data_IF_962496071235
#
_entry.id   IF_962496071235
#
_cell.length_a   1.000
_cell.length_b   1.000
_cell.length_c   1.000
_cell.angle_alpha   90.00
_cell.angle_beta   90.00
_cell.angle_gamma   90.00
#
_symmetry.space_group_name_H-M   'P 1'
#
loop_
_entity.id
_entity.type
_entity.pdbx_description
1 polymer ?
#
# COMPACT_ATOMS: atom_id res chain seq x y z
N UNK A 1 5.52 -19.09 -5.62
CA UNK A 1 5.58 -19.52 -6.70
C UNK A 1 4.75 -18.94 -7.85
N UNK A 2 5.46 -18.83 -8.96
CA UNK A 2 4.29 -18.52 -9.73
C UNK A 2 3.80 -19.17 -10.66
N UNK A 3 2.43 -19.28 -10.92
CA UNK A 3 1.33 -20.00 -11.47
C UNK A 3 1.23 -19.61 -12.98
N UNK A 4 2.18 -19.74 -13.63
CA UNK A 4 1.32 -19.44 -14.84
C UNK A 4 -0.26 -20.21 -15.73
N UNK A 5 -1.58 -18.92 -15.73
CA UNK A 5 -2.34 -19.26 -15.87
C UNK A 5 -2.33 -20.04 -17.53
N UNK A 6 -2.58 -20.72 -17.90
CA UNK A 6 -2.17 -21.24 -19.45
C UNK A 6 -3.66 -20.22 -20.35
N UNK A 7 -3.58 -19.64 -21.61
CA UNK A 7 -4.38 -19.44 -22.28
C UNK A 7 -5.37 -20.67 -22.88
N UNK A 8 -6.43 -20.15 -22.68
CA UNK A 8 -7.26 -21.22 -23.53
C UNK A 8 -7.24 -21.02 -25.14
N UNK A 9 -6.79 -22.07 -25.49
CA UNK A 9 -6.68 -22.03 -27.25
C UNK A 9 -7.96 -21.95 -27.66
N UNK A 10 -8.72 -21.19 -28.94
CA UNK A 10 -10.48 -21.03 -29.16
C UNK A 10 -10.96 -21.86 -29.26
N UNK A 11 -12.56 -21.50 -29.00
CA UNK A 11 -13.53 -22.58 -29.27
C UNK A 11 -14.48 -21.86 -28.60
N UNK A 12 -15.67 -21.54 -29.00
CA UNK A 12 -16.87 -21.15 -28.95
C UNK A 12 -17.83 -20.20 -27.51
N UNK A 13 -17.50 -19.09 -27.69
CA UNK A 13 -17.86 -17.84 -27.01
C UNK A 13 -19.75 -17.99 -26.71
N UNK A 14 -19.57 -18.72 -25.92
CA UNK A 14 -21.14 -19.22 -24.73
C UNK A 14 -21.38 -19.97 -24.13
N UNK A 15 -20.16 -20.05 -22.69
CA UNK A 15 -20.27 -20.45 -21.57
C UNK A 15 -19.21 -20.76 -20.62
N UNK A 16 -18.10 -19.26 -20.84
CA UNK A 16 -17.22 -19.36 -19.84
C UNK A 16 -17.68 -18.86 -18.73
N UNK A 17 -18.23 -19.62 -17.97
CA UNK A 17 -18.69 -19.30 -16.27
C UNK A 17 -17.44 -19.01 -15.75
N UNK A 18 -17.18 -17.85 -15.11
CA UNK A 18 -16.05 -17.14 -14.72
C UNK A 18 -15.38 -18.20 -13.42
N UNK A 19 -14.43 -18.90 -14.21
CA UNK A 19 -13.55 -20.23 -13.35
C UNK A 19 -13.52 -19.12 -12.00
N UNK A 20 -13.87 -20.22 -10.72
CA UNK A 20 -13.66 -19.39 -9.23
C UNK A 20 -12.23 -19.45 -9.60
N UNK A 21 -11.84 -17.97 -8.56
CA UNK A 21 -10.28 -17.55 -8.45
C UNK A 21 -9.68 -18.76 -7.26
N UNK A 22 -8.88 -19.30 -7.59
CA UNK A 22 -7.99 -19.65 -6.67
C UNK A 22 -6.98 -19.41 -6.07
N UNK A 23 -6.48 -19.26 -4.90
CA UNK A 23 -5.42 -18.69 -4.37
C UNK A 23 -4.59 -19.11 -3.13
N UNK A 24 -3.65 -19.09 -3.31
CA UNK A 24 -2.63 -19.88 -1.75
C UNK A 24 -2.78 -19.20 -0.81
N UNK A 25 -3.23 -19.52 0.71
CA UNK A 25 -2.67 -18.74 1.97
C UNK A 25 -2.22 -19.60 2.83
N UNK A 26 -1.18 -18.65 3.05
CA UNK A 26 0.07 -19.52 4.29
C UNK A 26 0.19 -18.97 5.59
N UNK A 27 0.01 -19.69 6.62
CA UNK A 27 0.44 -19.26 7.81
C UNK A 27 1.63 -19.83 8.46
N UNK A 28 2.29 -19.90 9.50
CA UNK A 28 3.52 -20.11 10.00
C UNK A 28 3.51 -21.92 9.84
N UNK A 29 2.48 -22.72 10.11
CA UNK A 29 1.92 -24.10 9.87
C UNK A 29 1.57 -25.07 8.65
N UNK A 30 1.26 -23.98 7.85
CA UNK A 30 0.59 -24.54 6.99
C UNK A 30 0.32 -23.70 6.03
N UNK A 31 -0.46 -24.21 4.20
CA UNK A 31 -0.79 -23.49 3.02
C UNK A 31 -2.42 -24.13 3.00
N UNK A 32 -2.60 -23.34 2.54
CA UNK A 32 -4.64 -23.80 2.02
C UNK A 32 -4.53 -22.97 1.00
N UNK A 33 -5.53 -23.58 -0.34
CA UNK A 33 -5.99 -23.11 -1.25
C UNK A 33 -7.62 -22.79 -0.85
N UNK A 34 -7.70 -21.24 -1.21
CA UNK A 34 -8.93 -20.46 -1.15
C UNK A 34 -9.25 -19.82 -2.08
N UNK A 35 -10.56 -20.47 -2.17
CA UNK A 35 -11.29 -20.09 -3.89
C UNK A 35 -12.10 -18.90 -3.02
N UNK A 36 -12.06 -17.81 -4.00
CA UNK A 36 -12.29 -16.56 -4.01
C UNK A 36 -13.47 -16.66 -5.33
N UNK A 37 -14.85 -16.82 -4.03
CA UNK A 37 -16.28 -16.05 -4.86
C UNK A 37 -16.40 -14.52 -5.35
N UNK A 38 -17.17 -14.74 -6.76
CA UNK A 38 -17.54 -13.15 -7.13
C UNK A 38 -17.95 -12.57 -5.84
N UNK A 39 -17.70 -10.99 -5.61
CA UNK A 39 -18.24 -10.49 -4.40
C UNK A 39 -20.11 -10.50 -4.40
N UNK A 40 -20.77 -10.76 -3.87
CA UNK A 40 -22.00 -11.02 -3.35
C UNK A 40 -22.54 -9.67 -3.26
N UNK A 41 -23.82 -9.15 -3.35
CA UNK A 41 -24.14 -7.70 -2.80
C UNK A 41 -24.34 -7.79 -1.73
N UNK A 42 -24.27 -9.03 -0.42
CA UNK A 42 -23.98 -8.63 0.89
C UNK A 42 -22.63 -9.34 1.87
N UNK A 43 -21.34 -9.31 0.64
CA UNK A 43 -20.09 -9.19 1.28
C UNK A 43 -19.51 -7.70 1.27
N UNK A 44 -19.29 -7.05 2.73
CA UNK A 44 -18.86 -5.85 2.80
C UNK A 44 -17.33 -5.47 2.07
N UNK A 45 -17.74 -4.97 1.06
CA UNK A 45 -16.78 -4.43 0.09
C UNK A 45 -15.66 -4.47 0.54
N UNK A 46 -13.81 -4.64 0.39
CA UNK A 46 -12.73 -4.50 1.25
C UNK A 46 -12.53 -3.71 0.82
N UNK A 47 -11.87 -2.94 2.09
CA UNK A 47 -12.05 -1.40 2.81
C UNK A 47 -10.37 -0.77 1.70
N UNK A 48 -9.97 -1.68 0.74
CA UNK A 48 -8.78 -1.23 0.05
C UNK A 48 -8.27 -2.03 -0.71
N UNK A 49 -7.56 -1.74 -1.86
CA UNK A 49 -6.51 -2.86 -2.63
C UNK A 49 -5.68 -4.00 -2.31
N UNK A 50 -6.43 -5.20 -2.35
CA UNK A 50 -5.91 -6.65 -1.69
C UNK A 50 -4.94 -6.90 -2.67
N UNK A 51 -3.68 -6.47 -2.10
CA UNK A 51 -2.53 -7.35 -3.22
C UNK A 51 -1.72 -8.36 -2.54
N UNK A 52 -0.86 -9.55 -3.71
CA UNK A 52 -0.81 -10.80 -3.23
C UNK A 52 0.16 -10.10 -1.75
N UNK A 53 0.59 -11.27 -1.56
CA UNK A 53 1.47 -10.97 -0.09
C UNK A 53 0.83 -10.31 1.35
N UNK A 54 -0.31 -9.50 1.02
CA UNK A 54 -1.43 -9.23 1.84
C UNK A 54 -1.51 -10.08 3.02
N UNK A 55 -1.36 -9.70 4.15
CA UNK A 55 -2.22 -10.64 5.50
C UNK A 55 -3.25 -10.60 5.16
N UNK A 56 -4.34 -10.88 5.44
CA UNK A 56 -5.71 -11.13 5.16
C UNK A 56 -6.30 -12.26 6.63
N UNK A 57 -7.59 -11.87 6.73
CA UNK A 57 -8.48 -12.71 7.66
C UNK A 57 -9.63 -12.76 6.14
N UNK A 58 -9.47 -14.45 6.35
CA UNK A 58 -10.54 -15.31 5.15
C UNK A 58 -11.37 -15.47 6.13
N UNK A 59 -12.63 -15.86 6.18
CA UNK A 59 -14.16 -16.13 6.69
C UNK A 59 -14.70 -17.06 5.62
N UNK A 60 -15.42 -18.41 5.64
CA UNK A 60 -15.86 -18.97 4.49
C UNK A 60 -16.17 -20.05 5.31
N UNK A 61 -16.36 -21.25 4.00
CA UNK A 61 -17.06 -22.96 4.45
C UNK A 61 -16.00 -23.87 3.52
N UNK A 62 -15.46 -24.32 4.95
CA UNK A 62 -14.35 -25.70 4.60
C UNK A 62 -15.06 -26.53 3.28
N UNK A 63 -14.61 -26.96 2.32
CA UNK A 63 -14.82 -28.27 1.49
C UNK A 63 -13.41 -28.78 1.58
N UNK A 64 -13.86 -30.25 2.66
CA UNK A 64 -12.10 -30.88 2.27
C UNK A 64 -10.91 -29.95 2.59
N UNK A 65 -10.29 -29.95 1.44
CA UNK A 65 -8.53 -29.07 1.92
C UNK A 65 -8.61 -27.81 1.62
N UNK A 66 -10.33 -26.98 0.93
CA UNK A 66 -10.21 -25.96 0.46
C UNK A 66 -11.11 -24.97 1.27
N UNK A 67 -10.64 -23.90 1.20
CA UNK A 67 -11.48 -22.80 1.76
C UNK A 67 -12.62 -21.94 0.69
N UNK A 68 -13.55 -21.78 1.00
CA UNK A 68 -14.82 -21.34 0.35
C UNK A 68 -14.97 -20.28 0.87
N UNK A 69 -14.28 -19.02 0.09
CA UNK A 69 -14.18 -17.78 1.13
C UNK A 69 -15.26 -16.81 0.68
N UNK A 70 -16.06 -16.70 1.95
CA UNK A 70 -17.54 -15.87 2.13
C UNK A 70 -17.29 -14.44 1.75
N UNK A 71 -15.75 -13.81 2.75
CA UNK A 71 -15.25 -12.74 2.55
C UNK A 71 -13.78 -12.68 2.99
N UNK A 72 -13.07 -11.52 2.74
CA UNK A 72 -11.91 -11.70 2.68
C UNK A 72 -11.58 -9.90 3.31
N UNK A 73 -10.58 -9.85 4.37
CA UNK A 73 -10.52 -8.57 4.99
C UNK A 73 -9.08 -8.44 5.33
N UNK A 74 -8.69 -7.01 5.24
CA UNK A 74 -7.62 -6.73 5.94
C UNK A 74 -7.66 -6.66 7.59
N UNK A 75 -6.59 -7.09 8.65
CA UNK A 75 -6.91 -6.96 10.10
C UNK A 75 -6.33 -5.34 10.28
N UNK A 76 -7.71 -5.10 11.08
CA UNK A 76 -7.80 -3.66 11.68
C UNK A 76 -6.61 -3.27 11.85
N UNK A 77 -6.08 -2.01 11.70
CA UNK A 77 -5.04 -1.09 12.31
C UNK A 77 -5.15 -0.98 13.96
N UNK A 78 -4.32 -1.30 14.71
CA UNK A 78 -4.74 -0.82 15.99
C UNK A 78 -4.18 0.41 16.64
N UNK A 79 -4.77 1.45 17.41
CA UNK A 79 -4.27 2.82 17.44
C UNK A 79 -3.49 3.04 18.38
N UNK A 80 -2.82 4.13 18.65
CA UNK A 80 -1.80 4.40 19.57
C UNK A 80 -1.84 4.16 21.01
N UNK A 81 -3.07 4.54 20.94
CA UNK A 81 -3.66 4.20 22.55
C UNK A 81 -3.66 2.87 22.97
N UNK A 82 -4.58 1.89 22.14
CA UNK A 82 -4.34 0.69 22.71
C UNK A 82 -3.00 -0.29 22.26
N UNK A 83 -2.18 0.44 21.65
CA UNK A 83 -1.05 -0.04 21.22
C UNK A 83 0.24 0.20 22.62
N UNK A 84 -0.24 1.34 23.36
CA UNK A 84 0.60 1.61 24.47
C UNK A 84 0.05 1.03 25.75
N UNK A 85 -1.28 0.74 25.48
CA UNK A 85 -1.58 0.07 26.92
C UNK A 85 -1.26 -1.48 27.29
N UNK A 86 -1.34 -2.41 25.50
CA UNK A 86 -1.45 -3.87 25.45
C UNK A 86 -0.05 -4.46 25.38
N UNK A 87 0.85 -3.59 24.62
CA UNK A 87 1.97 -3.91 24.25
C UNK A 87 3.39 -2.98 24.64
N UNK A 88 3.01 -1.86 24.95
CA UNK A 88 3.93 -1.07 24.82
C UNK A 88 4.24 0.37 25.61
N UNK A 89 3.40 -0.43 26.67
CA UNK A 89 3.97 0.04 28.03
C UNK A 89 5.24 0.31 28.56
N UNK A 90 6.03 1.26 28.43
CA UNK A 90 7.65 1.91 28.60
C UNK A 90 8.58 1.24 27.92
N UNK A 91 8.08 1.45 26.56
CA UNK A 91 8.70 0.29 25.53
C UNK A 91 8.81 1.49 24.47
N UNK A 92 9.67 1.86 23.64
CA UNK A 92 10.37 2.42 22.83
C UNK A 92 10.72 2.13 21.70
N UNK A 93 9.54 1.84 20.69
CA UNK A 93 9.77 1.22 19.41
C UNK A 93 9.97 2.04 18.35
N UNK A 94 9.51 3.43 18.68
CA UNK A 94 10.41 4.17 17.46
C UNK A 94 11.71 4.15 17.42
N UNK A 95 12.95 4.17 18.71
CA UNK A 95 14.26 4.47 18.37
C UNK A 95 14.23 5.75 18.89
N UNK A 96 15.43 6.42 19.07
CA UNK A 96 15.93 7.47 19.40
C UNK A 96 15.97 7.70 20.77
N UNK A 97 16.49 9.11 21.20
CA UNK A 97 16.05 9.76 22.23
C UNK A 97 14.76 10.54 22.26
N UNK A 98 13.83 9.85 23.58
CA UNK A 98 12.69 10.65 23.55
C UNK A 98 12.65 12.16 24.00
N UNK A 99 12.35 12.91 23.15
CA UNK A 99 12.88 14.44 23.10
C UNK A 99 10.94 15.36 23.35
N UNK A 100 10.61 15.98 23.97
CA UNK A 100 9.08 16.74 24.04
C UNK A 100 10.00 17.64 23.07
N UNK A 101 9.91 18.31 21.98
CA UNK A 101 9.85 19.30 20.98
C UNK A 101 8.39 19.73 21.07
N UNK A 102 7.64 20.74 21.46
CA UNK A 102 6.72 21.33 21.09
C UNK A 102 7.49 22.80 20.94
N UNK A 103 7.44 22.70 19.67
CA UNK A 103 7.40 23.95 18.65
C UNK A 103 6.16 23.77 17.68
N UNK A 104 5.40 24.94 18.65
CA UNK A 104 3.78 25.25 17.66
C UNK A 104 4.19 25.68 16.53
N UNK A 105 5.30 26.08 15.68
CA UNK A 105 5.45 26.76 14.70
C UNK A 105 6.96 25.63 13.85
N UNK A 106 6.46 24.37 14.36
CA UNK A 106 7.58 23.27 13.31
C UNK A 106 6.48 23.10 12.31
N UNK A 107 7.41 23.49 10.88
CA UNK A 107 6.83 22.78 9.32
C UNK A 107 7.41 21.83 9.18
N UNK A 108 6.82 21.18 8.65
CA UNK A 108 7.38 19.91 7.79
C UNK A 108 6.82 20.11 6.42
N UNK A 109 7.93 20.20 5.26
CA UNK A 109 7.43 19.82 3.91
C UNK A 109 7.82 18.90 3.39
N UNK A 110 7.33 18.60 2.77
CA UNK A 110 7.29 16.37 1.97
C UNK A 110 7.24 16.96 0.34
N UNK A 111 8.34 16.58 -0.25
CA UNK A 111 8.58 16.36 -1.64
C UNK A 111 8.73 15.00 -2.00
N UNK A 112 7.70 14.24 -3.08
CA UNK A 112 8.16 13.17 -3.64
C UNK A 112 8.68 13.17 -5.33
N UNK A 113 8.97 12.50 -5.57
CA UNK A 113 9.60 12.21 -7.19
C UNK A 113 10.33 13.49 -7.56
N UNK A 114 11.08 14.44 -7.26
CA UNK A 114 11.54 15.42 -7.23
C UNK A 114 13.22 15.12 -8.11
N UNK A 115 12.53 14.86 -9.88
CA UNK A 115 13.53 14.68 -10.34
C UNK A 115 14.17 15.82 -10.66
N UNK A 116 16.07 15.62 -10.41
CA UNK A 116 16.76 16.13 -10.49
C UNK A 116 18.17 16.28 -11.75
N UNK A 117 17.27 15.31 -12.34
CA UNK A 117 18.22 15.03 -13.77
C UNK A 117 18.02 16.43 -15.30
N UNK A 118 18.82 15.95 -16.12
CA UNK A 118 18.90 16.94 -17.05
C UNK A 118 17.44 16.85 -17.93
N UNK A 119 17.39 15.80 -17.96
CA UNK A 119 15.63 15.66 -18.60
C UNK A 119 14.45 16.45 -18.07
N UNK A 120 14.70 16.62 -16.94
CA UNK A 120 13.45 17.17 -16.35
C UNK A 120 14.05 18.45 -15.51
N UNK A 121 14.37 19.07 -16.44
CA UNK A 121 14.69 21.10 -15.62
C UNK A 121 13.74 21.61 -14.97
N UNK A 122 12.50 21.27 -15.40
CA UNK A 122 11.54 22.12 -14.96
C UNK A 122 11.31 21.51 -13.44
N UNK A 123 11.57 21.06 -12.77
CA UNK A 123 11.63 20.00 -11.48
C UNK A 123 12.46 20.30 -10.34
N UNK A 124 13.70 20.89 -10.90
CA UNK A 124 14.61 21.79 -10.12
C UNK A 124 14.11 23.02 -9.80
N UNK A 125 13.15 23.86 -11.20
CA UNK A 125 13.11 24.97 -11.13
C UNK A 125 12.44 25.67 -9.77
N UNK A 126 11.29 24.46 -10.02
CA UNK A 126 10.04 24.67 -8.82
C UNK A 126 10.48 23.80 -7.65
N UNK A 127 11.14 23.19 -7.72
CA UNK A 127 11.89 23.17 -6.38
C UNK A 127 12.34 24.22 -5.34
N UNK A 128 13.38 24.98 -6.71
CA UNK A 128 14.01 26.64 -6.14
C UNK A 128 13.50 27.35 -5.87
N UNK A 129 11.61 27.50 -6.65
CA UNK A 129 10.57 28.46 -6.47
C UNK A 129 10.44 28.04 -4.97
N UNK A 130 9.70 27.10 -4.97
CA UNK A 130 9.06 26.96 -3.12
C UNK A 130 10.28 27.21 -2.20
N UNK A 131 11.33 26.57 -2.21
CA UNK A 131 12.21 27.09 -1.23
C UNK A 131 12.43 28.34 -1.34
N UNK A 132 12.71 28.89 -2.29
CA UNK A 132 12.48 30.45 -2.15
C UNK A 132 11.34 31.31 -1.44
N UNK A 133 10.62 30.63 -2.22
CA UNK A 133 8.76 31.15 -1.09
C UNK A 133 9.11 31.26 0.13
N UNK A 134 10.08 30.08 0.54
CA UNK A 134 9.56 29.14 2.19
C UNK A 134 10.53 30.38 2.68
N UNK A 135 11.57 30.69 2.34
CA UNK A 135 12.50 31.35 2.90
C UNK A 135 11.91 32.93 2.69
N UNK A 136 11.13 33.35 1.49
CA UNK A 136 10.69 35.02 1.41
C UNK A 136 9.45 34.67 2.84
N UNK A 137 9.10 33.74 3.38
CA UNK A 137 8.21 33.74 4.69
C UNK A 137 8.91 33.29 5.92
N UNK A 138 10.27 33.52 5.98
CA UNK A 138 11.10 33.46 7.21
C UNK A 138 10.67 34.60 8.27
N UNK A 139 9.60 35.73 8.07
CA UNK A 139 8.98 36.15 8.94
C UNK A 139 7.60 35.97 9.58
N UNK A 140 7.48 34.61 8.85
CA UNK A 140 5.61 33.79 9.50
C UNK A 140 6.50 32.90 9.86
N UNK A 141 7.44 32.13 9.51
CA UNK A 141 7.96 30.20 9.48
C UNK A 141 9.07 30.32 10.38
N UNK A 142 9.38 29.71 11.39
CA UNK A 142 10.35 30.06 12.49
C UNK A 142 11.18 28.16 11.41
N UNK A 143 12.19 29.37 10.57
CA UNK A 143 13.12 28.61 9.57
C UNK A 143 13.97 27.28 9.80
N UNK A 144 14.29 27.88 11.29
CA UNK A 144 15.14 26.61 12.03
C UNK A 144 14.56 25.88 12.60
N UNK A 145 12.76 25.52 12.93
CA UNK A 145 11.82 24.64 12.96
C UNK A 145 11.60 23.76 11.93
N UNK A 146 12.17 24.03 10.88
CA UNK A 146 11.58 23.54 9.42
C UNK A 146 12.21 22.51 8.96
N UNK A 147 11.79 21.11 8.62
CA UNK A 147 12.42 20.22 8.27
C UNK A 147 12.11 20.10 6.69
N UNK A 148 12.74 19.53 5.63
CA UNK A 148 12.56 19.06 4.28
C UNK A 148 12.72 18.01 4.29
N UNK A 149 11.69 17.23 3.47
CA UNK A 149 12.18 15.81 3.24
C UNK A 149 11.67 15.52 2.11
N UNK A 150 12.76 15.41 1.34
CA UNK A 150 12.43 15.01 -0.09
C UNK A 150 12.42 12.77 -0.58
N UNK A 151 11.54 12.74 -1.04
CA UNK A 151 10.84 11.14 -0.69
C UNK A 151 11.83 11.07 -2.54
N UNK A 152 12.32 9.89 -2.65
CA UNK A 152 12.67 9.28 -3.45
C UNK A 152 12.51 9.81 -5.02
N UNK A 153 13.43 8.61 -5.88
CA UNK A 153 13.80 9.11 -7.07
C UNK A 153 14.27 10.18 -8.08
N UNK A 154 14.73 10.44 -7.44
CA UNK A 154 15.86 12.05 -7.89
C UNK A 154 16.32 11.51 -9.43
N UNK A 155 16.20 11.12 -10.19
CA UNK A 155 16.42 10.75 -11.58
C UNK A 155 15.43 9.54 -12.31
N UNK A 156 15.21 10.51 -13.01
CA UNK A 156 14.40 9.15 -14.08
C UNK A 156 14.70 7.44 -14.09
N UNK A 157 13.68 6.61 -14.13
CA UNK A 157 14.33 5.35 -13.89
C UNK A 157 15.10 4.82 -15.08
N UNK A 158 16.08 4.86 -15.43
CA UNK A 158 16.76 3.78 -16.26
C UNK A 158 15.93 2.50 -16.20
N UNK A 159 15.17 2.61 -17.74
CA UNK A 159 14.61 1.64 -17.69
C UNK A 159 15.57 0.13 -17.31
N UNK A 160 15.18 -0.84 -16.47
CA UNK A 160 13.93 -1.69 -16.55
C UNK A 160 13.20 -2.15 -15.97
N UNK A 161 11.76 -2.27 -15.23
CA UNK A 161 11.47 -3.09 -14.20
C UNK A 161 10.42 -3.97 -15.76
N UNK A 162 10.37 -5.10 -15.84
CA UNK A 162 9.74 -6.24 -15.83
C UNK A 162 7.87 -5.95 -15.93
N UNK A 163 7.00 -5.46 -16.63
CA UNK A 163 5.60 -4.88 -16.22
C UNK A 163 5.38 -6.22 -15.54
N UNK A 164 6.01 -7.65 -15.39
CA UNK A 164 5.00 -8.57 -14.53
C UNK A 164 5.27 -8.45 -13.35
N UNK A 165 5.29 -7.60 -12.69
CA UNK A 165 5.78 -7.23 -11.24
C UNK A 165 4.28 -6.86 -10.40
N UNK A 166 3.43 -6.12 -11.68
CA UNK A 166 2.16 -5.64 -10.22
C UNK A 166 1.34 -6.65 -11.00
N UNK A 167 0.72 -7.39 -10.46
CA UNK A 167 -0.72 -8.02 -10.53
C UNK A 167 -1.72 -7.77 -9.49
N UNK A 168 -2.05 -6.70 -9.88
CA UNK A 168 -3.09 -5.94 -9.31
C UNK A 168 -4.44 -6.82 -9.59
N UNK A 169 -5.04 -7.22 -8.75
CA UNK A 169 -6.66 -7.81 -9.31
C UNK A 169 -7.65 -6.32 -8.61
N UNK A 170 -7.88 -5.78 -10.46
CA UNK A 170 -9.29 -5.15 -9.96
C UNK A 170 -10.05 -5.59 -9.50
N UNK A 171 -10.51 -5.11 -8.07
CA UNK A 171 -12.30 -5.27 -7.81
C UNK A 171 -12.93 -4.23 -8.44
N UNK A 172 -13.54 -4.60 -9.06
CA UNK A 172 -14.64 -3.07 -9.57
C UNK A 172 -15.40 -2.60 -8.84
N UNK A 173 -15.57 -1.08 -8.93
CA UNK A 173 -16.47 -0.69 -7.93
C UNK A 173 -17.93 -1.30 -8.62
N UNK A 174 -19.01 -1.76 -7.31
CA UNK A 174 -20.16 -2.17 -7.85
C UNK A 174 -21.25 -0.81 -7.48
N UNK A 175 -22.28 -0.45 -8.74
CA UNK A 175 -23.04 0.56 -9.15
C UNK A 175 -23.85 0.42 -8.38
#
# INVERSE_FOLDING_TARGET
CVGTAAAPSGGDADAAGDAPTVVSFEDADSSVDVVLSAPSSASPAPLGIIAYNTVVVATGTWTGRRLEAAALRVPTAKSRVWTDAQIGAGRNFFGGKPSKQSADTAAVCIFSDVRLDAANPRSLDSLKTVLSTLEAQAGQLDLSALVVVLCGTFRAPTQVADPSVLDVYPMRPVA
#
